data_IF_783528093062
#
_entry.id   IF_783528093062
#
_cell.length_a   1.000
_cell.length_b   1.000
_cell.length_c   1.000
_cell.angle_alpha   90.00
_cell.angle_beta   90.00
_cell.angle_gamma   90.00
#
_symmetry.space_group_name_H-M   'P 1'
#
loop_
_entity.id
_entity.type
_entity.pdbx_description
1 polymer ?
#
# COMPACT_ATOMS: atom_id res chain seq x y z
N UNK A 1 38.75 13.95 8.39
CA UNK A 1 37.58 14.37 8.99
C UNK A 1 35.96 14.24 8.48
N UNK A 2 35.14 13.45 9.00
CA UNK A 2 33.97 13.93 8.10
C UNK A 2 33.36 15.25 8.76
N UNK A 3 32.56 16.08 7.81
CA UNK A 3 32.18 17.28 8.21
C UNK A 3 30.74 16.76 8.86
N UNK A 4 30.12 17.45 9.55
CA UNK A 4 28.90 17.46 10.61
C UNK A 4 27.81 18.69 9.54
N UNK A 5 27.07 17.88 8.81
CA UNK A 5 26.17 18.63 8.43
C UNK A 5 24.92 19.07 9.27
N UNK A 6 24.46 17.89 9.96
CA UNK A 6 23.00 18.25 11.28
C UNK A 6 23.87 17.85 12.29
N UNK A 7 23.76 19.39 12.71
CA UNK A 7 24.97 19.34 14.55
C UNK A 7 23.66 18.99 15.57
N UNK A 8 22.68 18.44 15.40
CA UNK A 8 21.40 18.11 16.26
C UNK A 8 20.66 17.59 15.19
N UNK A 9 20.63 16.28 15.36
CA UNK A 9 19.83 15.35 14.09
C UNK A 9 18.96 13.96 14.96
N UNK A 10 17.98 13.38 14.28
CA UNK A 10 17.86 12.24 15.31
C UNK A 10 17.55 11.04 14.65
N UNK A 11 17.98 10.04 14.62
CA UNK A 11 17.84 8.73 13.78
C UNK A 11 16.83 7.97 14.83
N UNK A 12 15.90 7.06 14.19
CA UNK A 12 14.74 6.46 14.54
C UNK A 12 14.61 5.59 14.13
N UNK A 13 14.39 3.90 14.87
CA UNK A 13 14.59 2.66 14.35
C UNK A 13 13.04 2.24 14.61
N UNK A 14 12.13 1.58 13.88
CA UNK A 14 10.99 2.04 13.67
C UNK A 14 10.45 0.22 13.55
N UNK A 15 9.72 0.11 14.62
CA UNK A 15 8.60 -1.08 14.77
C UNK A 15 7.31 -0.97 14.52
N UNK A 16 6.78 -2.48 14.71
CA UNK A 16 5.33 -2.35 14.58
C UNK A 16 4.69 -1.45 15.87
N UNK A 17 5.15 -1.66 17.12
CA UNK A 17 4.82 -1.39 18.44
C UNK A 17 5.25 -0.39 18.86
N UNK A 18 6.61 0.44 18.65
CA UNK A 18 7.35 0.96 18.89
C UNK A 18 8.22 1.80 18.31
N UNK A 19 8.55 2.93 18.63
CA UNK A 19 9.87 3.48 17.78
C UNK A 19 11.11 4.04 19.25
N UNK A 20 12.02 3.63 18.63
CA UNK A 20 13.54 4.46 19.72
C UNK A 20 13.99 5.11 18.57
N UNK A 21 13.63 6.15 19.34
CA UNK A 21 15.04 8.05 19.03
C UNK A 21 15.86 7.96 19.35
N UNK A 22 16.91 8.25 19.08
CA UNK A 22 18.24 8.78 19.21
C UNK A 22 18.29 10.14 18.89
N UNK A 23 18.45 11.15 19.87
CA UNK A 23 18.92 12.09 19.20
C UNK A 23 20.33 12.49 19.33
N UNK A 24 21.33 12.86 18.53
CA UNK A 24 22.76 13.10 18.11
C UNK A 24 22.66 14.53 18.34
N UNK A 25 23.51 15.23 19.43
CA UNK A 25 24.09 16.61 19.53
C UNK A 25 25.79 16.97 19.73
N UNK A 26 25.53 17.45 18.70
CA UNK A 26 27.30 17.77 18.50
C UNK A 26 27.60 19.14 18.68
N UNK A 27 28.63 19.65 19.56
CA UNK A 27 29.23 20.84 20.16
C UNK A 27 30.58 21.06 18.96
N UNK A 28 30.49 22.65 19.24
CA UNK A 28 31.38 23.46 18.15
C UNK A 28 32.67 23.11 18.75
N UNK A 29 32.71 21.97 19.66
CA UNK A 29 34.44 20.98 19.45
C UNK A 29 33.92 19.46 19.17
N UNK A 30 33.12 19.25 18.37
CA UNK A 30 32.46 18.34 17.58
C UNK A 30 32.25 16.93 18.70
N UNK A 31 32.37 17.25 19.74
CA UNK A 31 32.15 16.18 20.45
C UNK A 31 30.47 16.22 20.55
N UNK A 32 30.30 14.48 20.26
CA UNK A 32 28.23 14.13 20.07
C UNK A 32 28.04 13.75 21.48
N UNK A 33 26.75 14.10 22.10
CA UNK A 33 26.41 13.20 23.10
C UNK A 33 24.83 12.65 22.62
N UNK A 34 24.67 12.16 22.78
CA UNK A 34 23.60 11.22 22.79
C UNK A 34 22.27 10.69 23.97
N UNK A 35 21.17 10.93 23.53
CA UNK A 35 19.64 11.08 24.00
C UNK A 35 18.92 9.67 23.83
N UNK A 36 18.60 9.15 24.15
CA UNK A 36 18.23 7.86 23.41
C UNK A 36 16.08 7.34 24.17
N UNK A 37 15.37 7.62 23.64
CA UNK A 37 13.92 7.16 24.02
C UNK A 37 13.32 6.67 23.54
N UNK A 38 12.47 5.54 23.94
CA UNK A 38 11.74 4.53 23.45
C UNK A 38 10.02 5.00 23.75
N UNK A 39 9.07 4.99 22.56
CA UNK A 39 7.91 5.53 22.57
C UNK A 39 6.92 4.15 21.81
N UNK A 40 5.67 4.29 22.28
CA UNK A 40 4.63 3.61 21.79
C UNK A 40 4.32 4.09 20.29
N UNK A 41 3.85 3.06 19.36
CA UNK A 41 3.39 3.94 18.07
C UNK A 41 1.78 4.21 18.44
N UNK A 42 1.29 4.26 19.46
CA UNK A 42 -0.02 4.90 19.47
C UNK A 42 0.24 6.40 19.62
N UNK A 43 -0.98 7.09 19.06
CA UNK A 43 -0.81 8.52 18.68
C UNK A 43 -0.39 9.69 20.07
N UNK A 44 -1.13 9.25 21.13
CA UNK A 44 -0.53 9.67 22.37
C UNK A 44 0.72 10.15 22.31
N UNK A 45 1.69 8.59 22.40
CA UNK A 45 2.69 8.32 22.42
C UNK A 45 3.92 8.90 21.69
N UNK A 46 3.09 8.96 20.10
CA UNK A 46 4.01 9.94 19.05
C UNK A 46 3.91 10.61 18.99
N UNK A 47 2.82 11.93 19.41
CA UNK A 47 2.35 13.35 20.33
C UNK A 47 3.63 13.65 20.94
N UNK A 48 4.03 12.84 22.34
CA UNK A 48 4.83 12.97 23.35
C UNK A 48 6.15 13.01 22.60
N UNK A 49 7.03 12.20 21.82
CA UNK A 49 7.67 11.98 21.01
C UNK A 49 8.54 13.63 19.93
N UNK A 50 7.15 13.87 19.51
CA UNK A 50 7.14 15.29 18.66
C UNK A 50 7.77 16.45 19.90
N UNK A 51 6.52 16.47 20.37
CA UNK A 51 7.31 17.35 22.13
C UNK A 51 8.45 17.42 22.40
N UNK A 52 9.10 15.94 22.79
CA UNK A 52 10.63 15.54 23.22
C UNK A 52 11.43 16.32 21.92
N UNK A 53 10.92 16.04 20.56
CA UNK A 53 11.60 16.32 19.64
C UNK A 53 12.29 18.35 19.59
N UNK A 54 11.38 18.68 19.82
CA UNK A 54 10.81 20.38 19.98
C UNK A 54 11.48 20.80 21.14
N UNK A 55 11.60 20.08 22.51
CA UNK A 55 12.23 20.55 23.55
C UNK A 55 14.06 20.41 23.36
N UNK A 56 14.30 19.02 22.48
CA UNK A 56 15.55 18.83 22.05
C UNK A 56 16.30 20.15 21.29
N UNK A 57 15.46 21.00 20.73
CA UNK A 57 15.79 21.77 19.73
C UNK A 57 16.61 20.58 18.12
N UNK A 58 15.69 19.66 18.03
CA UNK A 58 15.94 18.27 17.14
C UNK A 58 14.72 18.62 16.06
N UNK A 59 15.21 19.76 14.98
CA UNK A 59 14.23 19.09 13.51
C UNK A 59 14.69 18.13 12.81
N UNK A 60 15.97 17.83 12.50
CA UNK A 60 16.31 17.12 11.05
C UNK A 60 15.91 15.22 11.81
N UNK A 61 15.21 14.19 11.38
CA UNK A 61 14.72 13.53 11.66
C UNK A 61 15.41 12.51 10.88
N UNK A 62 16.13 11.16 10.68
CA UNK A 62 16.18 10.07 9.60
C UNK A 62 15.70 8.87 10.56
N UNK A 63 14.85 8.30 9.64
CA UNK A 63 13.77 6.96 10.15
C UNK A 63 14.15 5.92 8.64
N UNK A 64 14.37 5.10 9.66
CA UNK A 64 14.32 3.56 8.43
C UNK A 64 12.95 3.24 7.79
N UNK A 65 12.49 3.10 6.19
CA UNK A 65 11.36 3.00 5.71
C UNK A 65 10.64 1.37 6.22
N UNK A 66 11.16 0.72 7.54
CA UNK A 66 10.48 -0.65 7.58
C UNK A 66 8.83 -1.28 7.29
N UNK A 67 8.45 -1.55 5.49
CA UNK A 67 7.51 -1.86 6.02
C UNK A 67 6.69 -0.28 5.62
N UNK A 68 5.30 -0.34 6.34
CA UNK A 68 4.08 0.63 6.56
C UNK A 68 4.50 1.66 7.87
N UNK A 69 5.11 0.74 8.50
CA UNK A 69 5.15 1.61 10.11
C UNK A 69 5.58 2.77 10.31
N UNK A 70 6.79 3.39 9.30
CA UNK A 70 6.88 4.52 9.42
C UNK A 70 6.16 5.70 8.74
N UNK A 71 4.77 5.72 8.05
CA UNK A 71 4.02 6.40 7.64
C UNK A 71 2.89 7.24 8.68
N UNK A 72 2.50 6.81 9.75
CA UNK A 72 2.07 7.22 11.07
C UNK A 72 3.17 8.15 11.99
N UNK A 73 4.05 7.61 12.07
CA UNK A 73 5.42 8.67 12.38
C UNK A 73 5.73 9.92 12.04
N UNK A 74 5.91 9.52 10.56
CA UNK A 74 5.71 10.65 9.89
C UNK A 74 4.96 11.18 9.71
N UNK A 75 3.00 11.37 9.48
CA UNK A 75 2.69 12.34 9.24
C UNK A 75 2.38 13.13 10.99
N UNK A 76 3.07 12.21 12.14
CA UNK A 76 2.66 13.20 13.27
C UNK A 76 3.85 13.94 13.21
N UNK A 77 5.01 13.76 12.75
CA UNK A 77 6.34 14.72 13.20
C UNK A 77 6.45 15.72 11.82
N UNK A 78 5.90 15.55 10.90
CA UNK A 78 6.50 16.57 9.49
C UNK A 78 6.13 17.17 9.53
N UNK A 79 4.67 17.75 10.69
CA UNK A 79 4.75 19.45 10.33
C UNK A 79 5.33 20.21 12.24
N UNK A 80 6.28 19.55 12.43
CA UNK A 80 7.66 20.02 13.60
C UNK A 80 9.14 19.84 12.97
N UNK A 81 8.93 18.55 12.00
CA UNK A 81 10.47 18.16 11.51
C UNK A 81 10.54 17.74 10.50
N UNK A 82 11.91 18.29 9.58
CA UNK A 82 12.57 17.64 8.38
C UNK A 82 12.48 16.10 8.74
N UNK A 83 11.92 15.17 7.70
CA UNK A 83 12.19 13.62 8.36
C UNK A 83 12.70 13.38 6.39
N UNK A 84 13.59 12.65 6.98
CA UNK A 84 14.30 11.71 6.05
C UNK A 84 13.83 10.70 6.11
N UNK A 85 13.23 9.81 5.07
CA UNK A 85 13.16 8.10 5.26
C UNK A 85 14.03 7.70 4.39
N UNK A 86 15.21 6.81 5.28
CA UNK A 86 16.29 5.55 4.95
C UNK A 86 15.69 4.46 4.40
N UNK A 87 16.00 4.11 3.10
CA UNK A 87 15.86 3.08 2.35
C UNK A 87 16.98 1.43 3.61
N UNK A 88 16.35 0.72 4.07
CA UNK A 88 17.34 -0.50 4.49
C UNK A 88 18.49 -0.83 4.46
N UNK A 89 18.73 -0.94 3.24
CA UNK A 89 19.93 -1.33 2.76
C UNK A 89 21.03 -0.23 2.96
N UNK A 90 20.42 1.03 2.87
CA UNK A 90 21.80 1.80 3.06
C UNK A 90 22.05 2.37 5.03
N UNK A 91 21.37 1.89 5.41
CA UNK A 91 21.18 2.39 7.07
C UNK A 91 21.86 1.10 7.66
N UNK A 92 21.95 0.15 7.11
CA UNK A 92 22.36 -1.22 7.57
C UNK A 92 23.53 -1.34 8.61
N UNK A 93 23.18 -1.57 9.92
CA UNK A 93 24.53 -1.52 10.59
C UNK A 93 26.09 -2.56 10.02
N UNK A 94 27.05 -1.87 9.97
CA UNK A 94 28.29 -2.86 10.16
C UNK A 94 27.97 -3.76 11.36
N UNK A 95 28.47 -5.05 11.23
CA UNK A 95 28.65 -6.26 11.73
C UNK A 95 28.71 -6.08 13.46
N UNK A 96 27.80 -6.81 14.20
CA UNK A 96 27.92 -6.56 16.11
C UNK A 96 26.57 -6.73 16.81
N UNK A 97 26.69 -7.38 18.06
CA UNK A 97 25.40 -6.90 19.01
C UNK A 97 24.31 -6.29 18.17
N UNK A 98 23.45 -6.49 17.57
CA UNK A 98 22.00 -5.90 17.50
C UNK A 98 21.40 -5.26 18.42
N UNK A 99 20.76 -4.29 18.75
CA UNK A 99 20.34 -3.76 19.90
C UNK A 99 19.19 -2.46 19.47
N UNK A 100 18.11 -2.96 19.62
CA UNK A 100 17.13 -1.32 18.65
C UNK A 100 18.08 -0.07 18.93
N UNK A 101 18.24 0.23 20.34
CA UNK A 101 19.07 1.22 20.78
C UNK A 101 20.43 1.63 19.76
N UNK A 102 20.99 1.06 19.67
CA UNK A 102 22.44 0.86 18.61
C UNK A 102 22.03 1.16 17.59
N UNK A 103 20.82 0.39 16.96
CA UNK A 103 20.51 0.92 15.29
C UNK A 103 19.88 2.81 15.59
N UNK A 104 19.01 3.08 16.33
CA UNK A 104 18.61 4.16 16.37
C UNK A 104 19.96 4.95 16.51
N UNK A 105 20.93 4.73 17.34
CA UNK A 105 22.23 5.57 17.55
C UNK A 105 22.78 5.32 16.25
N UNK A 106 22.96 4.53 15.65
CA UNK A 106 23.89 3.91 14.22
C UNK A 106 23.41 4.98 12.95
N UNK A 107 21.74 5.27 13.26
CA UNK A 107 21.19 5.93 11.90
C UNK A 107 21.77 7.05 12.56
N UNK A 108 20.97 7.83 13.63
CA UNK A 108 21.49 9.46 13.89
C UNK A 108 22.89 9.71 13.53
N UNK A 109 24.18 8.63 13.54
CA UNK A 109 25.33 8.53 13.73
C UNK A 109 25.66 8.83 11.95
N UNK A 110 24.80 8.43 11.16
CA UNK A 110 25.32 8.23 9.43
C UNK A 110 24.53 9.60 8.86
N UNK A 111 23.44 10.02 9.88
CA UNK A 111 22.96 11.52 9.47
C UNK A 111 23.10 12.38 9.96
N UNK A 112 24.01 12.31 10.90
CA UNK A 112 24.79 13.68 11.13
C UNK A 112 25.83 13.90 10.17
N UNK A 113 26.04 13.36 9.80
CA UNK A 113 27.01 13.46 8.01
C UNK A 113 27.03 13.41 6.91
N UNK A 114 25.25 13.37 6.60
CA UNK A 114 24.64 13.48 5.62
C UNK A 114 24.92 12.20 4.55
N UNK A 115 25.15 10.72 5.15
CA UNK A 115 26.10 9.47 4.50
C UNK A 115 24.46 8.77 4.31
N UNK A 116 23.38 9.72 4.24
CA UNK A 116 22.21 8.78 4.06
C UNK A 116 21.46 9.44 3.34
N UNK A 117 21.72 8.43 2.23
CA UNK A 117 20.25 9.15 0.87
C UNK A 117 18.97 8.26 0.88
N UNK A 118 18.07 9.34 1.24
CA UNK A 118 16.57 9.87 1.68
C UNK A 118 16.28 9.19 0.64
N UNK A 119 14.89 8.77 0.52
CA UNK A 119 14.09 8.27 -0.51
C UNK A 119 12.94 9.63 -0.51
N UNK A 120 12.83 9.85 -1.79
CA UNK A 120 11.12 10.45 -2.10
C UNK A 120 9.56 10.59 -1.22
N UNK A 121 9.76 11.60 -0.18
CA UNK A 121 8.56 11.58 0.35
C UNK A 121 7.38 12.67 -0.73
N UNK A 122 6.33 12.16 -1.11
CA UNK A 122 5.74 13.32 -1.42
C UNK A 122 4.87 13.78 -0.95
N UNK A 123 4.07 15.11 -0.92
CA UNK A 123 3.21 15.96 0.41
C UNK A 123 1.98 14.84 0.41
N UNK A 124 1.59 15.31 1.70
CA UNK A 124 0.14 14.45 2.39
C UNK A 124 -0.68 14.49 1.48
N UNK A 125 -1.80 15.30 0.69
CA UNK A 125 -2.00 15.63 -0.31
C UNK A 125 -2.51 14.03 -1.75
N UNK A 126 -0.66 14.52 -1.82
CA UNK A 126 -0.42 13.61 -3.41
C UNK A 126 -0.04 11.98 -2.73
N UNK A 127 0.25 11.69 -1.47
CA UNK A 127 0.09 10.25 -0.61
C UNK A 127 -0.78 9.92 -0.88
N UNK A 128 -2.29 10.69 -0.19
CA UNK A 128 -3.66 10.19 0.12
C UNK A 128 -3.93 10.07 -1.71
N UNK A 129 -3.87 11.10 -2.34
CA UNK A 129 -4.69 10.64 -3.92
C UNK A 129 -3.84 9.75 -4.50
N UNK A 130 -2.26 9.20 -4.25
CA UNK A 130 -1.90 7.70 -4.62
C UNK A 130 -2.55 6.74 -3.86
N UNK A 131 -2.98 6.79 -2.83
CA UNK A 131 -4.00 5.80 -2.14
C UNK A 131 -4.72 5.26 -3.04
N UNK A 132 -5.93 6.60 -2.73
CA UNK A 132 -7.31 6.60 -3.74
C UNK A 132 -6.86 5.82 -5.23
N UNK A 133 -5.86 6.30 -5.95
CA UNK A 133 -5.77 6.04 -7.29
C UNK A 133 -5.57 4.08 -7.10
N UNK A 134 -4.50 3.97 -6.34
CA UNK A 134 -4.68 2.43 -6.07
C UNK A 134 -5.31 1.77 -5.88
N UNK A 135 -6.22 2.26 -4.66
CA UNK A 135 -7.39 1.53 -3.95
C UNK A 135 -8.47 1.32 -5.32
N UNK A 136 -8.62 2.72 -5.90
CA UNK A 136 -9.58 1.78 -7.50
C UNK A 136 -9.06 1.31 -8.34
N UNK A 137 -7.77 1.06 -8.94
CA UNK A 137 -7.01 0.13 -9.66
C UNK A 137 -7.06 -1.20 -8.78
N UNK A 138 -7.33 -1.68 -7.66
CA UNK A 138 -7.77 -2.72 -6.91
C UNK A 138 -9.03 -3.49 -7.00
N UNK A 139 -9.45 -2.20 -6.88
CA UNK A 139 -11.24 -2.47 -7.27
C UNK A 139 -11.16 -3.12 -8.47
N UNK A 140 -10.75 -2.43 -9.71
CA UNK A 140 -11.31 -2.87 -10.98
C UNK A 140 -10.60 -3.74 -11.54
N UNK A 141 -9.56 -4.45 -10.42
CA UNK A 141 -8.46 -5.78 -10.74
C UNK A 141 -9.92 -6.29 -10.47
N UNK A 142 -9.98 -6.72 -9.36
CA UNK A 142 -10.64 -7.56 -8.29
C UNK A 142 -12.28 -7.87 -9.49
N UNK A 143 -12.67 -6.62 -9.85
CA UNK A 143 -14.01 -6.71 -10.58
C UNK A 143 -13.18 -7.95 -12.19
N UNK A 144 -12.56 -7.53 -12.55
CA UNK A 144 -12.09 -8.31 -13.68
C UNK A 144 -11.38 -9.64 -13.19
N UNK A 145 -11.00 -9.93 -12.10
CA UNK A 145 -10.95 -11.09 -11.64
C UNK A 145 -12.53 -12.18 -11.35
N UNK A 146 -13.15 -11.30 -10.88
CA UNK A 146 -14.47 -11.99 -10.44
C UNK A 146 -15.19 -12.57 -11.96
N UNK A 147 -15.12 -11.60 -13.02
CA UNK A 147 -15.50 -11.41 -14.28
C UNK A 147 -14.86 -13.44 -15.18
N UNK A 148 -13.60 -13.07 -14.80
CA UNK A 148 -13.19 -14.14 -15.34
C UNK A 148 -13.46 -15.24 -14.77
N UNK A 149 -13.59 -15.82 -13.32
CA UNK A 149 -13.98 -16.57 -12.70
C UNK A 149 -15.58 -17.04 -13.36
N UNK A 150 -16.27 -16.23 -13.31
CA UNK A 150 -17.78 -16.28 -14.15
C UNK A 150 -17.78 -16.91 -15.44
N UNK A 151 -16.82 -16.13 -15.90
CA UNK A 151 -16.85 -16.51 -17.80
C UNK A 151 -16.41 -18.48 -17.51
N UNK A 152 -15.24 -18.59 -16.88
CA UNK A 152 -14.84 -19.72 -16.91
C UNK A 152 -15.67 -21.06 -16.14
N UNK A 153 -16.47 -20.48 -15.23
CA UNK A 153 -17.55 -21.10 -15.27
C UNK A 153 -18.29 -21.86 -16.03
N UNK A 154 -19.01 -20.54 -16.90
CA UNK A 154 -19.69 -20.82 -17.94
C UNK A 154 -19.24 -22.06 -19.22
N UNK A 155 -17.76 -21.30 -19.33
CA UNK A 155 -16.98 -21.88 -20.48
C UNK A 155 -17.28 -23.78 -19.58
N UNK A 156 -16.60 -23.98 -18.55
CA UNK A 156 -16.81 -25.36 -17.36
C UNK A 156 -17.92 -25.90 -18.27
N UNK A 157 -19.07 -25.45 -17.89
CA UNK A 157 -20.61 -26.02 -18.05
C UNK A 157 -20.97 -25.75 -19.49
N UNK A 158 -20.07 -25.75 -20.48
CA UNK A 158 -20.42 -25.70 -22.02
C UNK A 158 -21.08 -24.49 -22.62
N UNK A 159 -21.46 -23.47 -21.57
CA UNK A 159 -22.45 -22.35 -22.12
C UNK A 159 -20.70 -21.02 -22.71
N UNK A 160 -21.77 -21.17 -24.09
CA UNK A 160 -20.53 -20.51 -25.04
C UNK A 160 -21.24 -19.09 -25.16
N UNK A 161 -21.04 -18.07 -24.29
CA UNK A 161 -21.86 -17.07 -24.49
C UNK A 161 -21.07 -16.16 -24.64
N UNK A 162 -19.63 -15.78 -24.89
CA UNK A 162 -18.74 -15.27 -25.12
C UNK A 162 -18.52 -15.49 -26.60
N UNK A 163 -18.73 -16.62 -27.08
CA UNK A 163 -18.93 -16.12 -29.12
C UNK A 163 -20.08 -15.41 -29.78
N UNK A 164 -21.04 -14.93 -29.04
CA UNK A 164 -22.51 -15.30 -29.60
C UNK A 164 -22.64 -13.54 -28.56
N UNK A 165 -22.35 -13.24 -27.68
CA UNK A 165 -21.92 -11.66 -27.18
C UNK A 165 -20.41 -11.31 -26.59
N UNK A 166 -20.28 -9.67 -27.20
CA UNK A 166 -19.19 -9.14 -27.16
C UNK A 166 -19.62 -8.53 -25.52
N UNK A 167 -20.14 -8.61 -24.79
CA UNK A 167 -19.99 -8.71 -23.16
C UNK A 167 -21.43 -9.91 -22.65
N UNK A 168 -20.36 -10.61 -22.08
CA UNK A 168 -20.82 -11.44 -21.43
C UNK A 168 -21.69 -10.73 -19.88
N UNK A 169 -20.88 -9.93 -19.96
CA UNK A 169 -22.00 -9.28 -18.45
C UNK A 169 -22.51 -7.70 -19.06
N UNK A 170 -22.88 -7.83 -20.31
CA UNK A 170 -24.11 -6.99 -20.65
C UNK A 170 -25.70 -7.39 -20.17
N UNK A 171 -26.63 -6.58 -20.62
CA UNK A 171 -27.89 -7.05 -20.29
C UNK A 171 -28.45 -8.07 -20.81
N UNK A 172 -28.26 -8.24 -22.20
CA UNK A 172 -29.20 -9.81 -22.07
C UNK A 172 -28.10 -10.95 -21.74
N UNK A 173 -26.90 -10.91 -22.11
CA UNK A 173 -25.99 -12.18 -21.40
C UNK A 173 -26.14 -12.33 -19.91
N UNK A 174 -26.40 -10.91 -19.42
CA UNK A 174 -26.70 -11.45 -17.94
C UNK A 174 -27.81 -11.69 -17.53
N UNK A 175 -28.88 -11.55 -18.40
CA UNK A 175 -30.39 -11.86 -17.83
C UNK A 175 -30.52 -13.80 -18.48
N UNK A 176 -30.49 -13.86 -19.22
CA UNK A 176 -29.80 -15.18 -19.97
C UNK A 176 -29.05 -16.03 -18.18
N UNK A 177 -27.93 -15.50 -18.15
CA UNK A 177 -27.09 -16.62 -17.27
C UNK A 177 -28.01 -16.52 -15.85
N UNK A 178 -28.34 -15.49 -15.57
CA UNK A 178 -29.16 -15.10 -14.25
C UNK A 178 -30.36 -16.08 -14.13
N UNK A 179 -31.16 -16.53 -15.66
CA UNK A 179 -32.22 -17.51 -16.01
C UNK A 179 -31.61 -19.09 -15.46
N UNK A 180 -30.32 -18.67 -16.26
CA UNK A 180 -29.76 -20.79 -15.83
C UNK A 180 -29.62 -21.05 -14.50
N UNK A 181 -29.01 -19.30 -13.71
CA UNK A 181 -28.65 -19.98 -12.49
C UNK A 181 -30.06 -20.45 -11.64
N UNK A 182 -31.11 -19.57 -12.22
CA UNK A 182 -32.53 -19.66 -11.17
C UNK A 182 -33.22 -20.77 -11.34
N UNK A 183 -32.42 -21.34 -12.55
CA UNK A 183 -33.22 -22.83 -12.97
C UNK A 183 -32.15 -23.54 -13.86
N UNK A 184 -31.30 -24.28 -13.36
CA UNK A 184 -30.44 -24.70 -13.57
C UNK A 184 -30.63 -26.07 -14.34
N UNK A 185 -31.65 -26.75 -14.44
CA UNK A 185 -32.34 -27.86 -14.80
C UNK A 185 -33.10 -27.73 -15.91
N UNK A 186 -33.79 -26.44 -16.34
CA UNK A 186 -34.91 -26.43 -17.04
C UNK A 186 -34.00 -26.16 -18.55
N UNK A 187 -34.03 -26.37 -19.57
CA UNK A 187 -33.52 -25.84 -21.00
C UNK A 187 -34.40 -24.53 -21.29
N UNK A 188 -33.00 -23.41 -22.13
CA UNK A 188 -34.11 -22.43 -22.38
C UNK A 188 -34.52 -22.64 -23.82
N UNK A 189 -35.85 -22.54 -24.05
CA UNK A 189 -36.18 -23.06 -25.64
C UNK A 189 -36.72 -21.51 -26.14
N UNK A 190 -36.92 -20.54 -25.75
CA UNK A 190 -37.13 -19.27 -26.34
C UNK A 190 -35.99 -17.99 -25.86
N UNK A 191 -35.83 -17.30 -26.55
CA UNK A 191 -34.65 -16.12 -25.96
C UNK A 191 -35.47 -14.90 -26.18
N UNK A 192 -36.82 -14.67 -26.53
CA UNK A 192 -37.24 -13.36 -27.21
C UNK A 192 -37.45 -12.53 -26.28
N UNK A 193 -37.66 -13.06 -24.93
CA UNK A 193 -37.72 -12.09 -23.41
C UNK A 193 -36.48 -11.26 -23.34
N UNK A 194 -35.52 -12.11 -23.92
CA UNK A 194 -33.46 -11.68 -23.66
C UNK A 194 -33.34 -10.67 -24.55
N UNK A 195 -34.26 -10.55 -25.71
CA UNK A 195 -33.38 -9.72 -26.66
C UNK A 195 -33.61 -8.34 -26.72
N UNK A 196 -32.13 -7.89 -27.20
CA UNK A 196 -31.99 -6.07 -26.64
C UNK A 196 -32.15 -5.54 -28.12
N UNK A 197 -32.28 -4.19 -28.28
CA UNK A 197 -32.29 -3.69 -29.82
C UNK A 197 -30.70 -3.47 -30.15
N UNK A 198 -30.15 -4.46 -29.96
CA UNK A 198 -28.10 -4.02 -30.81
C UNK A 198 -27.96 -5.36 -30.57
N UNK A 199 -28.35 -6.26 -30.59
CA UNK A 199 -27.90 -7.91 -30.06
C UNK A 199 -27.73 -8.19 -31.70
N UNK A 200 -26.68 -8.64 -32.07
CA UNK A 200 -26.24 -8.90 -33.71
C UNK A 200 -26.63 -10.74 -33.70
N UNK A 201 -26.41 -11.02 -32.77
CA UNK A 201 -26.56 -12.88 -32.89
C UNK A 201 -27.94 -13.49 -33.01
N UNK A 202 -28.38 -14.32 -34.17
CA UNK A 202 -29.47 -15.09 -34.40
C UNK A 202 -30.21 -15.59 -32.92
N UNK A 203 -31.52 -15.73 -33.15
CA UNK A 203 -32.01 -16.21 -31.89
C UNK A 203 -31.25 -18.33 -31.94
N UNK A 204 -31.50 -18.59 -33.20
CA UNK A 204 -30.47 -20.01 -32.88
C UNK A 204 -29.14 -20.11 -32.60
N UNK A 205 -28.42 -19.07 -32.81
CA UNK A 205 -26.91 -18.60 -31.87
C UNK A 205 -27.21 -18.95 -30.97
N UNK A 206 -27.65 -18.18 -30.18
CA UNK A 206 -27.84 -17.73 -28.62
C UNK A 206 -28.52 -18.99 -28.50
N UNK A 207 -29.25 -19.89 -28.58
CA UNK A 207 -30.04 -21.36 -28.37
C UNK A 207 -28.92 -22.43 -28.50
N UNK A 208 -28.28 -22.37 -29.53
CA UNK A 208 -27.36 -23.26 -28.86
C UNK A 208 -25.54 -22.50 -28.17
N UNK A 209 -25.81 -21.77 -27.92
CA UNK A 209 -24.92 -20.73 -26.97
C UNK A 209 -25.12 -20.89 -25.60
N UNK A 210 -26.61 -21.22 -25.33
CA UNK A 210 -27.02 -21.60 -24.46
C UNK A 210 -27.58 -23.21 -23.60
N UNK A 211 -27.08 -24.05 -24.62
CA UNK A 211 -27.39 -25.19 -24.59
C UNK A 211 -25.93 -26.20 -23.64
N UNK A 212 -25.69 -26.09 -22.57
CA UNK A 212 -24.85 -26.36 -21.43
C UNK A 212 -25.54 -27.14 -20.41
N UNK A 213 -24.71 -27.55 -19.86
CA UNK A 213 -25.23 -28.36 -18.82
C UNK A 213 -24.30 -27.86 -17.02
N UNK A 214 -25.10 -27.55 -16.18
CA UNK A 214 -24.16 -26.73 -14.88
C UNK A 214 -23.66 -28.27 -14.00
N UNK A 215 -22.64 -28.11 -14.02
CA UNK A 215 -22.08 -29.08 -13.38
C UNK A 215 -21.64 -29.35 -11.71
#
# INVERSE_FOLDING_TARGET
MLKIVYPICCGMDVHKSFVVACIASTNDHGVTTYKSRRFSTFTGDLRRCAAWLVENNCKDVCMESTGKYWIPICNILEPTCNIVLAHPKYVKAIRGKKTDKRDAKWIADIFKHDLVSGSFIPPADIRQLRDLVRYRWKLTSFTTGEKNRAQNCLTVSNFKLDDVFSDVFGKAASAITTRILENPTEKITDISEFRTKGMKATNEQVLAAVDGEMC
#
